data_IF_167436152417
#
_entry.id   IF_167436152417
#
_cell.length_a   1.000
_cell.length_b   1.000
_cell.length_c   1.000
_cell.angle_alpha   90.00
_cell.angle_beta   90.00
_cell.angle_gamma   90.00
#
_symmetry.space_group_name_H-M   'P 1'
#
loop_
_entity.id
_entity.type
_entity.pdbx_description
1 polymer ?
#
# COMPACT_ATOMS: atom_id res chain seq x y z
N UNK A 1 7.92 -17.66 32.79
CA UNK A 1 8.00 -16.47 33.28
C UNK A 1 7.70 -15.95 31.66
N UNK A 2 7.19 -14.43 31.59
CA UNK A 2 6.80 -14.11 30.37
C UNK A 2 6.95 -12.75 30.59
N UNK A 3 8.25 -11.96 29.78
CA UNK A 3 8.79 -10.39 28.97
C UNK A 3 7.64 -9.66 28.41
N UNK A 4 6.38 -8.70 29.05
CA UNK A 4 5.74 -8.13 28.32
C UNK A 4 6.16 -7.23 27.31
N UNK A 5 7.10 -6.43 27.92
CA UNK A 5 7.69 -5.46 27.19
C UNK A 5 9.01 -5.54 27.62
N UNK A 6 10.25 -5.17 26.90
CA UNK A 6 11.12 -5.11 26.66
C UNK A 6 12.06 -3.39 27.59
N UNK A 7 13.22 -3.44 28.47
CA UNK A 7 13.33 -2.33 28.62
C UNK A 7 13.65 -1.47 27.75
N UNK A 8 13.61 0.07 27.70
CA UNK A 8 13.91 0.94 27.17
C UNK A 8 14.32 1.97 27.15
N UNK A 9 15.38 2.57 26.54
CA UNK A 9 15.98 4.08 26.75
C UNK A 9 15.88 4.55 25.97
N UNK A 10 15.27 6.04 26.56
CA UNK A 10 15.34 7.20 25.57
C UNK A 10 16.53 8.03 25.52
N UNK A 11 17.30 7.88 24.87
CA UNK A 11 18.89 9.34 24.24
C UNK A 11 17.88 10.55 23.03
N UNK A 12 18.13 11.81 23.86
CA UNK A 12 17.80 13.23 23.60
C UNK A 12 18.67 13.34 22.72
N UNK A 13 18.14 14.01 21.81
CA UNK A 13 18.96 15.19 20.56
C UNK A 13 20.06 15.61 21.01
N UNK A 14 20.06 16.02 22.26
CA UNK A 14 21.78 16.58 23.00
C UNK A 14 22.48 15.75 23.03
N UNK A 15 22.33 14.34 23.63
CA UNK A 15 22.69 13.29 23.95
C UNK A 15 23.37 13.07 22.43
N UNK A 16 22.66 12.51 21.65
CA UNK A 16 23.21 12.23 20.72
C UNK A 16 24.54 13.08 19.54
N UNK A 17 23.55 13.98 19.68
CA UNK A 17 24.83 15.52 18.91
C UNK A 17 26.01 15.33 20.05
N UNK A 18 25.77 15.48 21.35
CA UNK A 18 27.21 14.96 21.67
C UNK A 18 28.29 14.21 21.69
N UNK A 19 27.65 13.08 21.31
CA UNK A 19 28.31 11.37 20.72
C UNK A 19 28.65 11.85 19.65
N UNK A 20 28.13 12.35 18.59
CA UNK A 20 28.12 12.99 17.26
C UNK A 20 29.66 13.58 17.01
N UNK A 21 29.92 14.96 18.10
CA UNK A 21 30.67 15.59 18.10
C UNK A 21 31.94 15.47 18.69
N UNK A 22 32.27 14.28 19.22
CA UNK A 22 33.13 13.49 20.19
C UNK A 22 34.05 13.40 19.25
N UNK A 23 35.72 13.67 19.72
CA UNK A 23 36.63 13.29 18.96
C UNK A 23 36.87 11.43 18.64
N UNK A 24 36.23 11.18 19.95
CA UNK A 24 36.91 9.99 20.59
C UNK A 24 34.81 8.96 20.79
N UNK A 25 33.93 8.89 19.75
CA UNK A 25 32.76 8.72 19.68
C UNK A 25 32.74 7.07 20.62
N UNK A 26 33.56 6.14 20.96
CA UNK A 26 33.96 4.90 21.78
C UNK A 26 33.71 4.98 23.05
N UNK A 27 34.76 6.29 23.35
CA UNK A 27 34.18 7.08 24.73
C UNK A 27 33.24 7.47 25.10
N UNK A 28 32.63 8.06 23.87
CA UNK A 28 31.62 9.09 24.96
C UNK A 28 30.22 7.59 25.03
N UNK A 29 30.55 6.88 24.15
CA UNK A 29 29.50 5.96 24.12
C UNK A 29 29.57 5.01 25.53
N UNK A 30 30.89 5.06 25.68
CA UNK A 30 31.33 3.97 26.92
C UNK A 30 30.34 5.07 28.32
N UNK A 31 30.80 6.36 28.11
CA UNK A 31 29.99 6.97 29.20
C UNK A 31 28.88 7.10 29.50
N UNK A 32 27.54 7.44 28.26
CA UNK A 32 26.48 7.00 28.06
C UNK A 32 25.93 6.02 29.02
N UNK A 33 26.72 4.99 28.08
CA UNK A 33 26.10 3.09 29.11
C UNK A 33 26.61 3.60 29.99
N UNK A 34 27.34 4.07 31.15
CA UNK A 34 27.54 3.92 32.31
C UNK A 34 26.52 4.88 32.77
N UNK A 35 26.25 5.82 32.69
CA UNK A 35 24.96 6.93 32.72
C UNK A 35 23.60 6.10 33.08
N UNK A 36 23.30 5.41 32.00
CA UNK A 36 22.23 4.96 31.59
C UNK A 36 21.96 3.29 32.24
N UNK A 37 22.90 2.74 32.30
CA UNK A 37 23.49 1.79 32.66
C UNK A 37 22.91 0.35 31.28
N UNK A 38 22.95 1.12 29.94
CA UNK A 38 23.23 -0.22 29.14
C UNK A 38 23.87 -1.22 29.17
N UNK A 39 22.63 -2.15 28.75
CA UNK A 39 23.16 -3.70 28.15
C UNK A 39 24.85 -3.81 27.33
N UNK A 40 25.71 -4.29 27.39
CA UNK A 40 26.53 -4.18 26.03
C UNK A 40 25.78 -4.29 24.55
N UNK A 41 24.47 -5.06 24.54
CA UNK A 41 23.98 -5.26 23.13
C UNK A 41 22.58 -4.57 23.66
N UNK A 42 22.40 -3.47 22.74
CA UNK A 42 21.06 -2.79 22.29
C UNK A 42 20.72 -3.11 21.27
N UNK A 43 19.31 -2.40 20.62
CA UNK A 43 18.66 -2.65 19.50
C UNK A 43 18.34 -0.99 19.34
N UNK A 44 18.07 -0.40 18.33
CA UNK A 44 17.98 0.89 17.96
C UNK A 44 16.82 0.37 17.14
N UNK A 45 15.82 0.65 17.64
CA UNK A 45 14.72 0.50 17.25
C UNK A 45 14.15 1.59 16.16
N UNK A 46 13.14 1.42 14.72
CA UNK A 46 12.72 2.56 14.45
C UNK A 46 11.78 1.96 13.54
N UNK A 47 10.30 1.75 13.92
CA UNK A 47 8.91 1.03 13.45
C UNK A 47 9.14 -0.40 13.30
N UNK A 48 9.75 -1.28 12.08
CA UNK A 48 9.46 -2.64 12.53
C UNK A 48 11.05 -2.74 11.94
N UNK A 49 11.76 -2.23 11.58
CA UNK A 49 13.71 -1.77 10.96
C UNK A 49 13.94 -2.03 12.72
N UNK A 50 14.88 -3.24 13.28
CA UNK A 50 15.65 -3.41 14.37
C UNK A 50 17.17 -3.45 13.47
N UNK A 51 17.87 -2.81 14.92
CA UNK A 51 19.50 -2.78 14.26
C UNK A 51 19.95 -2.92 15.36
N UNK A 52 20.73 -4.63 15.86
CA UNK A 52 21.56 -4.53 17.00
C UNK A 52 22.73 -4.03 17.10
N UNK A 53 23.17 -3.56 17.91
CA UNK A 53 24.56 -2.71 18.22
C UNK A 53 25.20 -3.62 19.23
N UNK A 54 26.48 -3.56 19.16
CA UNK A 54 27.36 -4.11 20.23
C UNK A 54 27.95 -2.97 20.68
N UNK A 55 28.29 -2.60 21.95
CA UNK A 55 28.98 -1.21 22.52
C UNK A 55 30.57 -1.51 23.27
N UNK A 56 30.62 -2.44 22.89
CA UNK A 56 32.18 -3.03 23.21
C UNK A 56 32.53 -3.14 21.83
N UNK A 57 31.99 -3.07 20.72
CA UNK A 57 32.74 -3.04 19.06
C UNK A 57 32.62 -1.88 18.58
N UNK A 58 33.82 -0.94 18.33
CA UNK A 58 34.44 0.21 17.93
C UNK A 58 33.61 0.60 16.50
N UNK A 59 33.24 -0.41 15.83
CA UNK A 59 32.88 0.05 14.28
C UNK A 59 31.35 -0.06 14.31
N UNK A 60 30.67 -1.05 15.29
CA UNK A 60 29.27 -1.15 15.34
C UNK A 60 28.91 -0.31 16.19
N UNK A 61 30.23 0.91 17.29
CA UNK A 61 29.74 2.13 17.94
C UNK A 61 30.01 3.36 16.74
N UNK A 62 30.35 2.85 15.90
CA UNK A 62 30.75 4.31 14.89
C UNK A 62 29.26 4.15 14.10
N UNK A 63 29.59 2.81 13.30
CA UNK A 63 28.00 2.84 12.60
C UNK A 63 26.33 3.54 13.37
N UNK A 64 26.30 2.76 14.74
CA UNK A 64 25.45 3.44 15.28
C UNK A 64 25.09 4.98 15.84
N UNK A 65 26.45 5.28 15.82
CA UNK A 65 26.70 7.39 16.46
C UNK A 65 26.78 7.70 14.58
N UNK A 66 26.65 7.39 13.31
CA UNK A 66 26.62 7.41 11.93
C UNK A 66 24.79 7.56 12.01
N UNK A 67 24.46 6.39 12.46
CA UNK A 67 23.07 6.41 12.09
C UNK A 67 22.13 7.24 12.82
N UNK A 68 22.55 7.84 13.52
CA UNK A 68 21.86 8.38 14.62
C UNK A 68 22.18 9.45 15.05
N UNK A 69 23.16 10.42 13.96
CA UNK A 69 23.64 11.80 14.10
C UNK A 69 22.80 13.17 13.44
N UNK A 70 22.13 12.72 12.78
CA UNK A 70 20.99 13.79 12.63
C UNK A 70 19.47 13.43 13.07
N UNK A 71 19.36 12.29 14.05
CA UNK A 71 17.84 12.35 14.76
C UNK A 71 17.71 13.18 15.62
N UNK A 72 16.51 13.22 15.74
CA UNK A 72 15.81 14.48 17.02
C UNK A 72 15.80 13.69 17.96
N UNK A 73 16.43 12.25 17.78
CA UNK A 73 16.49 11.56 19.47
C UNK A 73 16.34 9.88 18.76
N UNK A 74 16.60 9.10 19.79
CA UNK A 74 16.72 7.33 19.18
C UNK A 74 15.70 6.64 20.70
N UNK A 75 15.60 5.83 20.35
CA UNK A 75 14.90 4.48 21.22
C UNK A 75 15.68 3.38 21.05
N UNK A 76 16.39 2.96 22.40
CA UNK A 76 16.96 1.79 22.22
C UNK A 76 16.48 0.53 23.07
N UNK A 77 16.20 -0.33 22.86
CA UNK A 77 15.85 -1.81 23.51
C UNK A 77 16.84 -2.67 23.69
N UNK A 78 16.86 -3.38 24.71
CA UNK A 78 17.77 -3.96 25.22
C UNK A 78 17.72 -5.23 24.21
N UNK A 79 19.04 -6.39 23.75
CA UNK A 79 18.41 -7.62 23.28
C UNK A 79 18.22 -8.75 23.53
N UNK A 80 17.16 -8.74 23.60
CA UNK A 80 16.40 -10.10 23.93
C UNK A 80 15.81 -11.24 23.16
N UNK A 81 16.29 -12.03 23.72
CA UNK A 81 17.20 -12.86 24.25
C UNK A 81 18.91 -12.31 23.96
N UNK A 82 19.73 -12.33 25.05
CA UNK A 82 21.07 -11.86 24.38
C UNK A 82 21.71 -13.11 23.45
N UNK A 83 22.57 -13.47 22.60
CA UNK A 83 23.31 -14.55 21.81
C UNK A 83 23.32 -15.27 23.13
N UNK A 84 23.79 -15.48 24.03
CA UNK A 84 24.67 -16.42 24.66
C UNK A 84 23.17 -17.46 25.17
N UNK A 85 22.42 -16.38 25.66
CA UNK A 85 20.67 -17.19 25.79
C UNK A 85 19.93 -17.91 24.51
N UNK A 86 20.44 -17.82 23.29
CA UNK A 86 19.71 -18.50 22.70
C UNK A 86 19.70 -19.88 22.59
N UNK A 87 18.39 -20.35 22.41
CA UNK A 87 17.57 -21.33 22.71
C UNK A 87 17.82 -22.54 21.04
N UNK A 88 17.59 -21.80 20.30
CA UNK A 88 17.74 -22.64 18.78
C UNK A 88 19.24 -23.00 18.21
N UNK A 89 19.19 -24.25 18.15
CA UNK A 89 20.78 -24.46 17.42
C UNK A 89 20.63 -25.65 16.38
N UNK A 90 22.03 -25.10 15.76
CA UNK A 90 22.18 -25.69 14.25
C UNK A 90 23.36 -26.12 13.98
N UNK A 91 23.76 -26.84 12.95
CA UNK A 91 25.64 -27.26 12.51
C UNK A 91 25.90 -26.03 12.37
N UNK A 92 25.04 -24.67 12.14
CA UNK A 92 25.76 -23.22 11.93
C UNK A 92 25.82 -22.50 13.15
N UNK A 93 25.41 -23.32 14.00
CA UNK A 93 25.19 -22.13 15.38
C UNK A 93 24.36 -21.77 16.30
N UNK A 94 23.86 -20.74 16.55
CA UNK A 94 22.79 -20.34 17.38
C UNK A 94 21.86 -19.70 17.03
N UNK A 95 20.70 -19.88 17.08
CA UNK A 95 19.14 -18.66 15.65
C UNK A 95 18.73 -17.95 16.77
N UNK A 96 17.89 -16.61 15.79
CA UNK A 96 17.38 -16.15 16.57
C UNK A 96 15.90 -16.49 15.82
N UNK A 97 15.03 -16.57 16.80
CA UNK A 97 13.72 -17.75 16.00
C UNK A 97 12.53 -16.63 16.85
N UNK A 98 10.96 -16.68 16.17
CA UNK A 98 9.91 -16.32 16.95
C UNK A 98 8.55 -17.64 16.94
N UNK A 99 8.21 -17.54 17.62
CA UNK A 99 6.79 -18.62 17.94
C UNK A 99 5.55 -17.57 17.50
N UNK A 100 4.54 -17.69 17.10
CA UNK A 100 3.52 -16.92 16.74
C UNK A 100 2.56 -18.19 17.19
N UNK A 101 1.76 -17.51 18.66
CA UNK A 101 1.00 -18.46 19.06
C UNK A 101 -0.27 -17.87 19.30
N UNK A 102 -1.39 -18.30 17.83
CA UNK A 102 -2.81 -18.01 18.77
C UNK A 102 -3.53 -18.67 19.55
N UNK A 103 -4.46 -17.71 19.99
CA UNK A 103 -5.29 -17.75 21.73
C UNK A 103 -6.49 -17.95 20.87
N UNK A 104 -7.28 -18.38 21.30
CA UNK A 104 -9.19 -18.36 21.16
C UNK A 104 -9.66 -18.75 22.35
N UNK A 105 -10.46 -17.33 22.48
CA UNK A 105 -11.38 -17.34 23.70
C UNK A 105 -12.27 -18.20 24.58
N UNK A 106 -11.87 -19.27 25.29
CA UNK A 106 -12.78 -19.88 25.99
C UNK A 106 -14.24 -19.46 26.28
N UNK A 107 -15.54 -19.49 25.81
CA UNK A 107 -16.41 -19.07 26.31
C UNK A 107 -17.01 -20.22 27.71
N UNK A 108 -17.06 -20.16 29.37
CA UNK A 108 -17.47 -20.58 29.94
C UNK A 108 -19.09 -20.27 29.34
N UNK A 109 -20.08 -21.62 29.36
CA UNK A 109 -21.38 -21.19 29.46
C UNK A 109 -21.82 -20.74 29.84
N UNK A 110 -22.02 -20.48 31.46
CA UNK A 110 -22.71 -19.98 32.51
C UNK A 110 -22.65 -18.40 32.47
N UNK A 111 -21.24 -17.45 32.21
CA UNK A 111 -21.20 -16.53 32.53
C UNK A 111 -22.37 -15.97 30.89
N UNK A 112 -22.69 -16.07 29.67
CA UNK A 112 -22.92 -15.60 29.02
C UNK A 112 -24.85 -15.78 29.30
N UNK A 113 -25.31 -16.98 29.69
CA UNK A 113 -26.53 -16.78 30.55
C UNK A 113 -26.92 -16.11 31.84
N UNK A 114 -26.11 -14.78 32.51
CA UNK A 114 -26.11 -14.26 33.26
C UNK A 114 -26.28 -12.59 32.46
N UNK A 115 -25.07 -12.88 31.39
CA UNK A 115 -25.07 -11.14 30.76
C UNK A 115 -26.07 -10.98 30.18
N UNK A 116 -26.83 -11.97 29.29
CA UNK A 116 -27.64 -11.83 28.35
C UNK A 116 -28.97 -11.68 29.15
N UNK A 117 -29.06 -11.47 30.35
CA UNK A 117 -30.80 -11.16 31.15
C UNK A 117 -31.01 -10.35 31.21
N UNK A 118 -30.05 -9.50 31.66
CA UNK A 118 -29.82 -8.20 32.12
C UNK A 118 -29.61 -6.93 31.84
N UNK A 119 -29.18 -7.11 30.30
CA UNK A 119 -28.60 -6.04 29.44
C UNK A 119 -28.78 -5.64 27.89
N UNK A 120 -29.79 -6.33 27.66
CA UNK A 120 -30.32 -6.44 26.09
C UNK A 120 -31.36 -6.05 26.16
N UNK A 121 -32.02 -5.01 26.46
CA UNK A 121 -33.13 -4.55 26.14
C UNK A 121 -33.29 -5.10 24.31
N UNK A 122 -34.15 -5.57 23.43
CA UNK A 122 -34.13 -5.72 22.08
C UNK A 122 -34.45 -4.48 21.72
N UNK A 123 -33.87 -3.93 21.05
CA UNK A 123 -34.34 -3.27 19.90
C UNK A 123 -34.95 -3.93 19.00
N UNK A 124 -36.55 -3.36 18.59
CA UNK A 124 -37.22 -4.52 18.14
C UNK A 124 -37.12 -3.95 16.65
N UNK A 125 -36.02 -4.07 16.10
CA UNK A 125 -35.89 -4.22 14.57
C UNK A 125 -36.60 -4.62 13.88
N UNK A 126 -37.90 -4.34 13.08
CA UNK A 126 -38.66 -5.06 12.31
C UNK A 126 -37.91 -6.11 11.50
N UNK A 127 -38.66 -7.57 10.73
CA UNK A 127 -37.58 -8.47 10.12
C UNK A 127 -37.33 -8.02 8.65
N UNK A 128 -36.15 -7.52 8.57
CA UNK A 128 -36.21 -7.68 7.08
C UNK A 128 -34.59 -8.11 6.53
N UNK A 129 -34.95 -8.98 6.07
CA UNK A 129 -34.13 -10.42 5.38
C UNK A 129 -32.85 -10.79 5.83
N UNK A 130 -33.03 -12.00 7.08
CA UNK A 130 -31.60 -12.96 7.22
C UNK A 130 -31.72 -13.45 5.78
N UNK A 131 -30.79 -12.70 4.87
CA UNK A 131 -30.14 -13.88 3.86
C UNK A 131 -29.27 -14.32 4.63
N UNK A 132 -29.27 -15.58 4.48
CA UNK A 132 -28.15 -16.81 4.96
C UNK A 132 -26.94 -16.88 3.62
N UNK A 133 -26.40 -15.67 3.96
CA UNK A 133 -25.13 -16.00 2.55
C UNK A 133 -24.15 -16.79 3.51
N UNK A 134 -23.72 -17.57 2.53
CA UNK A 134 -23.35 -18.84 3.15
C UNK A 134 -21.70 -18.15 2.42
N UNK A 135 -20.56 -17.62 3.81
CA UNK A 135 -19.60 -17.09 4.05
C UNK A 135 -18.56 -17.78 2.30
N UNK A 136 -17.79 -16.69 1.52
CA UNK A 136 -17.42 -16.66 0.34
C UNK A 136 -16.21 -17.17 0.69
N UNK A 137 -15.71 -18.14 -0.29
CA UNK A 137 -13.98 -18.97 -0.02
C UNK A 137 -13.01 -17.89 0.22
N UNK A 138 -12.14 -17.57 1.45
CA UNK A 138 -11.21 -16.64 1.78
C UNK A 138 -9.94 -16.75 0.88
N UNK A 139 -9.73 -18.39 0.90
CA UNK A 139 -8.37 -18.62 0.35
C UNK A 139 -8.44 -19.86 -0.90
N UNK A 140 -7.84 -19.26 -1.89
CA UNK A 140 -7.99 -20.27 -3.43
C UNK A 140 -6.28 -20.49 -3.65
N UNK A 141 -6.32 -22.23 -2.95
CA UNK A 141 -5.15 -22.78 -3.23
C UNK A 141 -5.18 -22.58 -5.09
N UNK A 142 -3.75 -23.26 -5.32
CA UNK A 142 -3.43 -23.36 -6.85
C UNK A 142 -4.03 -24.44 -7.40
N UNK A 143 -5.01 -23.95 -8.80
CA UNK A 143 -5.73 -24.96 -9.72
C UNK A 143 -7.37 -24.71 -8.84
N UNK A 144 -7.75 -23.76 -8.14
CA UNK A 144 -8.72 -22.94 -7.93
C UNK A 144 -9.49 -22.22 -9.10
N UNK A 145 -10.90 -21.48 -8.61
CA UNK A 145 -11.11 -20.73 -9.29
C UNK A 145 -10.12 -19.06 -10.06
N UNK A 146 -8.95 -19.57 -9.02
CA UNK A 146 -7.92 -18.72 -9.11
C UNK A 146 -6.69 -19.00 -9.33
N UNK A 147 -6.21 -18.81 -10.65
CA UNK A 147 -4.40 -18.41 -10.81
C UNK A 147 -3.69 -17.18 -10.07
N UNK A 148 -3.11 -18.21 -9.46
CA UNK A 148 -2.27 -16.55 -8.97
C UNK A 148 -0.67 -17.18 -8.92
N UNK A 149 0.08 -16.23 -9.72
CA UNK A 149 0.85 -16.38 -9.82
C UNK A 149 2.45 -15.43 -9.67
N UNK A 150 3.20 -15.16 -9.02
CA UNK A 150 4.33 -14.53 -8.85
C UNK A 150 5.78 -14.63 -9.55
N UNK A 151 5.69 -13.39 -10.59
CA UNK A 151 6.66 -12.98 -10.96
C UNK A 151 7.93 -12.41 -10.80
N UNK A 152 8.38 -13.47 -10.50
CA UNK A 152 10.02 -12.26 -9.18
C UNK A 152 11.01 -11.76 -10.48
N UNK A 153 11.19 -10.51 -10.74
CA UNK A 153 12.14 -9.86 -11.48
C UNK A 153 12.00 -8.84 -10.60
N UNK A 154 13.27 -7.67 -11.92
CA UNK A 154 13.47 -6.34 -11.22
C UNK A 154 12.49 -5.29 -10.91
N UNK A 155 12.62 -4.29 -10.02
CA UNK A 155 11.76 -3.09 -10.16
C UNK A 155 11.37 -2.75 -11.40
N UNK A 156 13.04 -2.18 -12.25
CA UNK A 156 12.16 -1.80 -13.74
C UNK A 156 11.68 -2.95 -14.67
N UNK A 157 12.57 -3.76 -14.35
CA UNK A 157 12.27 -4.92 -15.60
C UNK A 157 10.51 -5.27 -15.30
N UNK A 158 9.93 -5.07 -14.25
CA UNK A 158 8.70 -5.24 -13.87
C UNK A 158 7.86 -4.65 -15.26
N UNK A 159 8.38 -3.52 -15.56
CA UNK A 159 7.47 -3.03 -16.52
C UNK A 159 7.66 -3.97 -18.08
N UNK A 160 8.84 -4.37 -18.30
CA UNK A 160 9.01 -5.40 -19.50
C UNK A 160 7.87 -6.41 -19.38
N UNK A 161 8.27 -7.23 -17.91
CA UNK A 161 7.08 -8.45 -18.29
C UNK A 161 5.79 -8.19 -18.23
N UNK A 162 5.54 -6.85 -17.65
CA UNK A 162 4.31 -6.24 -17.99
C UNK A 162 3.50 -6.04 -19.39
N UNK A 163 4.82 -5.40 -20.25
CA UNK A 163 4.31 -4.68 -21.45
C UNK A 163 4.86 -5.96 -22.50
N UNK A 164 5.20 -7.00 -22.43
CA UNK A 164 6.02 -8.34 -23.21
C UNK A 164 5.54 -9.35 -23.31
N UNK A 165 4.53 -9.55 -21.82
CA UNK A 165 4.18 -10.85 -21.51
C UNK A 165 2.92 -10.88 -21.20
N UNK A 166 2.65 -10.47 -19.70
CA UNK A 166 1.17 -10.30 -18.72
C UNK A 166 0.51 -9.65 -19.57
N UNK A 167 0.50 -8.46 -20.16
CA UNK A 167 -0.58 -7.67 -20.95
C UNK A 167 -1.04 -8.23 -22.45
N UNK A 168 -0.18 -8.85 -23.24
CA UNK A 168 -0.40 -9.62 -24.40
C UNK A 168 -1.34 -11.00 -23.95
N UNK A 169 -1.05 -11.76 -22.95
CA UNK A 169 -1.23 -13.05 -22.78
C UNK A 169 -2.37 -12.97 -22.03
N UNK A 170 -2.93 -11.95 -20.96
CA UNK A 170 -4.01 -11.75 -20.06
C UNK A 170 -5.02 -10.82 -21.22
N UNK A 171 -4.71 -10.12 -22.47
CA UNK A 171 -5.96 -9.60 -23.38
C UNK A 171 -6.73 -11.50 -24.27
N UNK A 172 -5.53 -12.11 -24.30
CA UNK A 172 -5.83 -13.40 -25.31
C UNK A 172 -6.41 -14.18 -24.20
N UNK A 173 -6.02 -14.11 -22.84
CA UNK A 173 -6.75 -15.43 -21.76
C UNK A 173 -8.54 -14.76 -21.91
N UNK A 174 -8.20 -13.79 -21.51
CA UNK A 174 -9.81 -13.00 -21.55
C UNK A 174 -10.42 -13.34 -22.57
N UNK A 175 -9.73 -13.01 -23.91
CA UNK A 175 -10.57 -13.01 -25.08
C UNK A 175 -10.92 -14.80 -25.66
N UNK A 176 -10.25 -15.09 -25.28
CA UNK A 176 -10.68 -16.88 -25.31
C UNK A 176 -11.71 -17.24 -24.34
N UNK A 177 -12.37 -16.62 -23.45
CA UNK A 177 -12.85 -16.83 -22.01
C UNK A 177 -12.31 -17.96 -21.44
N UNK A 178 -10.65 -18.01 -20.97
CA UNK A 178 -10.52 -18.98 -19.62
C UNK A 178 -10.66 -18.26 -18.52
N UNK A 179 -10.33 -17.07 -18.70
CA UNK A 179 -10.56 -15.96 -17.15
C UNK A 179 -11.48 -15.03 -17.52
N UNK A 180 -11.95 -14.66 -16.91
CA UNK A 180 -13.43 -13.80 -16.77
C UNK A 180 -12.44 -12.63 -16.67
N UNK A 181 -11.50 -12.15 -15.66
CA UNK A 181 -10.84 -11.13 -15.48
C UNK A 181 -9.08 -11.28 -14.69
N UNK A 182 -8.43 -10.82 -14.98
CA UNK A 182 -7.21 -10.62 -14.28
C UNK A 182 -6.80 -9.07 -13.88
N UNK A 183 -6.17 -9.15 -12.71
CA UNK A 183 -5.05 -8.07 -12.25
C UNK A 183 -3.91 -8.21 -11.64
N UNK A 184 -3.04 -7.35 -11.17
CA UNK A 184 -1.71 -7.25 -11.13
C UNK A 184 -1.42 -6.32 -10.28
N UNK A 185 -0.27 -6.77 -8.97
CA UNK A 185 0.50 -5.98 -8.05
C UNK A 185 1.50 -5.91 -7.81
N UNK A 186 2.37 -4.81 -7.69
CA UNK A 186 3.82 -4.63 -7.65
C UNK A 186 4.15 -4.89 -5.95
N UNK A 187 5.43 -6.10 -5.51
CA UNK A 187 5.22 -6.64 -4.23
C UNK A 187 7.01 -6.48 -4.19
N UNK A 188 6.64 -6.94 -2.69
CA UNK A 188 8.64 -6.71 -2.17
C UNK A 188 8.75 -7.33 -1.00
N UNK A 189 8.34 -8.81 -0.94
CA UNK A 189 8.53 -9.94 0.52
C UNK A 189 10.01 -9.75 0.53
N UNK A 190 10.30 -10.98 0.07
CA UNK A 190 11.65 -11.37 -0.48
C UNK A 190 12.44 -10.54 -1.12
N UNK A 191 11.63 -10.40 -2.24
CA UNK A 191 12.26 -9.67 -3.16
C UNK A 191 11.31 -9.46 -4.49
N UNK A 192 11.80 -8.11 -5.28
CA UNK A 192 10.88 -7.96 -5.88
C UNK A 192 9.97 -8.70 -6.89
N UNK A 193 9.00 -8.55 -7.09
CA UNK A 193 8.02 -9.33 -7.48
C UNK A 193 7.01 -8.87 -8.33
N UNK A 194 6.26 -9.57 -9.99
CA UNK A 194 4.72 -9.00 -9.72
C UNK A 194 4.02 -10.02 -9.70
N UNK A 195 2.59 -9.59 -8.60
CA UNK A 195 1.54 -10.86 -7.97
C UNK A 195 0.95 -10.46 -9.32
N UNK A 196 0.86 -11.58 -10.22
CA UNK A 196 -0.65 -11.61 -11.42
C UNK A 196 -1.35 -12.69 -10.95
N UNK A 197 -3.43 -12.23 -10.85
CA UNK A 197 -4.19 -13.12 -10.43
C UNK A 197 -5.21 -13.25 -11.66
N UNK A 198 -5.30 -14.51 -12.19
CA UNK A 198 -6.41 -14.60 -12.94
C UNK A 198 -7.86 -15.29 -12.28
N UNK A 199 -9.02 -14.64 -12.56
CA UNK A 199 -9.90 -15.20 -12.13
C UNK A 199 -10.85 -16.18 -13.47
N UNK A 200 -11.30 -17.11 -13.15
CA UNK A 200 -11.71 -18.06 -14.09
C UNK A 200 -12.83 -19.22 -13.62
N UNK A 201 -13.35 -20.35 -15.21
CA UNK A 201 -12.96 -21.81 -14.68
C UNK A 201 -11.61 -22.89 -13.83
N UNK A 202 -11.67 -23.12 -12.71
CA UNK A 202 -10.22 -24.10 -12.61
C UNK A 202 -10.16 -24.92 -13.26
N UNK A 203 -10.40 -25.18 -14.21
CA UNK A 203 -9.86 -26.48 -15.39
C UNK A 203 -9.57 -25.52 -16.75
N UNK A 204 -9.88 -24.55 -17.43
CA UNK A 204 -9.66 -23.65 -18.41
C UNK A 204 -8.74 -22.71 -17.91
N UNK A 205 -8.32 -22.16 -16.74
CA UNK A 205 -7.12 -21.56 -15.78
C UNK A 205 -6.24 -22.39 -16.13
N UNK A 206 -5.91 -23.93 -15.58
CA UNK A 206 -4.99 -24.32 -15.73
C UNK A 206 -4.69 -24.96 -16.89
N UNK A 207 -5.46 -25.57 -17.86
CA UNK A 207 -5.67 -26.15 -19.16
C UNK A 207 -5.36 -25.04 -20.48
N UNK A 208 -6.28 -23.75 -20.11
CA UNK A 208 -5.62 -23.00 -21.45
C UNK A 208 -4.66 -22.02 -20.93
N UNK A 209 -5.27 -21.14 -19.59
CA UNK A 209 -4.79 -19.88 -19.09
C UNK A 209 -3.07 -19.79 -18.63
N UNK A 210 -3.10 -20.65 -18.03
CA UNK A 210 -1.36 -21.09 -17.60
C UNK A 210 -0.36 -21.73 -18.23
N UNK A 211 -0.54 -22.65 -19.53
CA UNK A 211 0.33 -23.25 -20.51
C UNK A 211 0.50 -21.78 -20.82
N UNK A 212 -0.60 -20.79 -21.65
CA UNK A 212 -0.43 -19.68 -22.07
C UNK A 212 0.55 -18.28 -21.39
N UNK A 213 -0.01 -17.70 -20.53
CA UNK A 213 1.23 -17.31 -19.51
C UNK A 213 2.82 -18.27 -19.52
N UNK A 214 2.59 -19.07 -19.00
CA UNK A 214 4.06 -19.57 -19.14
C UNK A 214 4.76 -19.29 -20.61
N UNK A 215 4.31 -20.01 -21.65
CA UNK A 215 4.56 -19.48 -22.91
C UNK A 215 5.35 -17.87 -23.21
N UNK A 216 4.47 -16.93 -22.54
CA UNK A 216 5.02 -15.93 -22.86
C UNK A 216 5.76 -15.16 -22.22
N UNK A 217 6.13 -15.87 -20.64
CA UNK A 217 7.35 -15.60 -19.87
C UNK A 217 8.53 -16.39 -20.05
N UNK A 218 8.43 -17.54 -21.10
CA UNK A 218 9.50 -18.67 -21.74
C UNK A 218 10.58 -17.85 -22.33
N UNK A 219 10.05 -16.52 -23.08
CA UNK A 219 11.72 -16.21 -23.32
C UNK A 219 12.36 -14.90 -22.40
N UNK A 220 11.44 -14.33 -21.57
CA UNK A 220 12.11 -13.68 -19.83
C UNK A 220 13.08 -14.05 -18.93
N UNK A 221 11.97 -15.97 -18.54
CA UNK A 221 12.79 -17.02 -17.78
C UNK A 221 14.34 -17.06 -18.64
N UNK A 222 14.44 -17.50 -20.07
CA UNK A 222 15.78 -18.00 -20.84
C UNK A 222 16.47 -16.69 -20.31
N UNK A 223 16.36 -15.57 -20.65
CA UNK A 223 17.65 -14.25 -20.67
C UNK A 223 17.47 -13.46 -19.22
N UNK A 224 16.76 -14.29 -18.52
CA UNK A 224 16.96 -14.02 -16.80
C UNK A 224 16.25 -12.87 -16.64
N UNK A 225 15.59 -11.80 -17.09
CA UNK A 225 14.41 -10.73 -16.26
C UNK A 225 13.61 -11.10 -16.25
N UNK A 226 13.09 -12.58 -16.07
CA UNK A 226 12.27 -13.19 -14.92
C UNK A 226 13.36 -14.18 -14.63
N UNK A 227 13.47 -14.34 -13.28
CA UNK A 227 14.35 -15.53 -13.18
C UNK A 227 13.42 -16.76 -12.05
N UNK A 228 12.64 -16.46 -11.72
CA UNK A 228 11.35 -17.45 -10.74
C UNK A 228 10.19 -16.73 -11.19
N UNK A 229 9.33 -18.02 -11.35
CA UNK A 229 7.45 -18.13 -11.58
C UNK A 229 7.52 -19.01 -10.59
N UNK A 230 6.33 -18.40 -9.41
CA UNK A 230 5.58 -19.78 -8.30
C UNK A 230 4.28 -19.27 -8.39
N UNK A 231 3.60 -20.73 -8.50
CA UNK A 231 1.90 -20.72 -7.84
C UNK A 231 1.63 -20.54 -6.54
N UNK A 232 0.99 -19.84 -6.19
CA UNK A 232 1.01 -19.57 -5.11
C UNK A 232 -0.56 -19.53 -4.49
N UNK A 233 -1.12 -19.10 -3.05
CA UNK A 233 -2.61 -19.28 -2.43
C UNK A 233 -2.76 -18.08 -2.65
N UNK A 234 -3.76 -17.39 -3.15
CA UNK A 234 -4.50 -15.93 -3.28
C UNK A 234 -5.84 -16.15 -2.24
N UNK A 235 -5.28 -15.37 -0.80
CA UNK A 235 -5.66 -14.38 0.36
C UNK A 235 -7.03 -13.22 -0.27
N UNK A 236 -8.21 -13.45 0.12
CA UNK A 236 -9.07 -12.51 0.40
C UNK A 236 -9.02 -11.39 1.26
N UNK A 237 -8.56 -10.09 0.90
CA UNK A 237 -8.59 -9.19 2.01
C UNK A 237 -9.79 -8.79 2.56
N UNK A 238 -11.40 -9.47 2.49
CA UNK A 238 -12.36 -9.37 2.58
C UNK A 238 -12.75 -7.57 3.57
N UNK A 239 -12.17 -7.43 4.39
CA UNK A 239 -12.15 -6.34 5.78
C UNK A 239 -11.90 -5.17 5.44
N UNK A 240 -10.32 -5.45 4.39
CA UNK A 240 -10.45 -4.34 4.06
C UNK A 240 -11.38 -3.67 2.98
N UNK A 241 -11.73 -4.06 2.09
CA UNK A 241 -12.56 -3.98 1.08
C UNK A 241 -14.33 -4.19 1.18
N UNK A 242 -14.48 -3.89 1.94
CA UNK A 242 -15.81 -3.94 2.89
C UNK A 242 -16.67 -5.39 2.71
N UNK A 243 -16.46 -5.98 3.49
CA UNK A 243 -17.00 -7.26 3.16
C UNK A 243 -16.99 -8.13 2.28
N UNK A 244 -17.55 -9.11 2.03
CA UNK A 244 -18.00 -10.14 1.25
C UNK A 244 -18.43 -9.50 -0.30
N UNK A 245 -19.71 -8.50 -0.38
CA UNK A 245 -20.15 -7.99 -1.58
C UNK A 245 -18.96 -6.90 -1.29
N UNK A 246 -18.00 -5.87 -1.01
CA UNK A 246 -17.44 -5.32 -1.20
C UNK A 246 -15.76 -5.65 -1.64
N UNK A 247 -14.87 -6.83 -1.20
CA UNK A 247 -14.62 -7.47 -2.00
C UNK A 247 -14.47 -8.13 -3.53
N UNK A 248 -15.62 -8.62 -4.12
CA UNK A 248 -15.73 -9.36 -5.19
C UNK A 248 -15.81 -8.21 -6.16
N UNK A 249 -16.42 -7.49 -5.90
CA UNK A 249 -16.68 -5.92 -6.47
C UNK A 249 -15.39 -5.05 -6.72
N UNK A 250 -14.33 -5.26 -5.71
CA UNK A 250 -12.72 -4.60 -5.36
C UNK A 250 -11.99 -5.36 -6.49
N UNK A 251 -12.32 -6.60 -6.65
CA UNK A 251 -11.63 -7.41 -7.67
C UNK A 251 -12.19 -7.26 -9.25
N UNK A 252 -13.02 -6.56 -9.66
CA UNK A 252 -13.62 -6.40 -11.05
C UNK A 252 -12.79 -4.93 -10.87
N UNK A 253 -12.84 -4.00 -10.00
CA UNK A 253 -12.01 -2.83 -9.95
C UNK A 253 -10.61 -2.73 -10.17
N UNK A 254 -9.69 -3.90 -9.35
CA UNK A 254 -8.72 -3.99 -9.81
C UNK A 254 -8.55 -4.57 -11.14
N UNK A 255 -9.61 -5.09 -11.59
CA UNK A 255 -8.88 -5.76 -13.14
C UNK A 255 -9.38 -4.50 -14.25
N UNK A 256 -10.04 -3.56 -14.14
CA UNK A 256 -9.99 -2.26 -14.85
C UNK A 256 -9.14 -1.33 -14.83
N UNK A 257 -8.61 -1.50 -13.53
CA UNK A 257 -7.22 -0.52 -13.08
C UNK A 257 -6.02 -0.96 -13.45
N UNK A 258 -5.92 -2.24 -13.31
CA UNK A 258 -4.92 -3.30 -14.09
C UNK A 258 -4.43 -3.10 -15.38
N UNK A 259 -5.80 -3.53 -16.50
CA UNK A 259 -5.93 -3.09 -17.72
C UNK A 259 -5.37 -1.54 -18.08
N UNK A 260 -5.81 -0.87 -17.50
CA UNK A 260 -5.47 0.73 -17.85
C UNK A 260 -4.17 1.03 -17.59
N UNK A 261 -3.11 0.91 -16.53
CA UNK A 261 -2.02 0.95 -16.35
C UNK A 261 -1.27 0.47 -16.69
N UNK A 262 -1.18 -1.28 -17.30
CA UNK A 262 -0.64 -1.85 -17.62
C UNK A 262 -0.98 -1.25 -19.72
N UNK A 263 -1.74 -0.93 -19.48
CA UNK A 263 -1.78 -0.12 -21.52
C UNK A 263 -0.88 1.21 -21.29
N UNK A 264 -1.16 2.11 -19.96
CA UNK A 264 -0.24 3.10 -19.70
C UNK A 264 1.28 3.11 -19.64
N UNK A 265 1.69 1.94 -18.90
CA UNK A 265 3.27 1.51 -18.43
C UNK A 265 3.46 0.92 -20.20
N UNK A 266 2.67 0.59 -21.11
CA UNK A 266 3.53 0.04 -22.04
C UNK A 266 3.67 1.24 -22.99
N UNK A 267 2.90 2.49 -23.01
CA UNK A 267 3.37 3.31 -24.05
C UNK A 267 4.31 4.75 -22.98
N UNK A 268 4.57 4.68 -22.23
CA UNK A 268 5.50 5.07 -21.69
C UNK A 268 6.83 5.70 -21.99
N UNK A 269 7.38 6.76 -22.02
CA UNK A 269 8.52 7.21 -23.00
C UNK A 269 9.45 6.67 -21.92
N UNK A 270 10.91 6.49 -22.60
CA UNK A 270 11.82 5.46 -21.58
C UNK A 270 12.31 6.94 -20.96
N UNK A 271 13.69 6.68 -20.08
CA UNK A 271 14.36 7.54 -19.41
C UNK A 271 13.69 8.22 -18.00
N UNK A 272 14.01 9.40 -18.08
CA UNK A 272 13.34 10.67 -16.80
C UNK A 272 11.96 11.11 -17.70
N UNK A 273 11.64 11.22 -19.06
CA UNK A 273 10.40 11.81 -19.60
C UNK A 273 9.47 10.40 -18.91
N UNK A 274 9.96 9.50 -19.09
CA UNK A 274 8.66 8.66 -18.71
C UNK A 274 8.49 8.54 -17.32
N UNK A 275 8.98 8.48 -16.30
CA UNK A 275 8.76 8.75 -15.06
C UNK A 275 8.26 9.84 -14.42
N UNK A 276 8.72 11.20 -15.17
CA UNK A 276 7.77 12.57 -14.81
C UNK A 276 6.10 11.88 -15.49
N UNK A 277 6.41 11.43 -16.85
CA UNK A 277 4.68 10.89 -17.44
C UNK A 277 3.87 10.02 -16.32
N UNK A 278 4.54 8.83 -16.13
CA UNK A 278 3.65 8.41 -14.77
C UNK A 278 3.60 8.84 -13.55
N UNK A 279 4.52 9.52 -13.28
CA UNK A 279 3.78 10.40 -11.71
C UNK A 279 3.06 11.07 -11.89
N UNK A 280 2.59 11.34 -13.11
CA UNK A 280 1.60 12.64 -13.83
C UNK A 280 0.17 11.91 -14.17
N UNK A 281 0.33 11.01 -14.62
CA UNK A 281 -1.02 10.17 -15.15
C UNK A 281 -1.36 8.98 -13.92
N UNK A 282 -0.34 9.04 -12.87
CA UNK A 282 -0.83 8.37 -11.32
C UNK A 282 -1.61 9.54 -10.63
N UNK A 283 -1.33 10.97 -10.74
CA UNK A 283 -2.22 11.93 -9.56
C UNK A 283 -3.12 11.92 -10.76
N UNK A 284 -3.13 11.87 -11.54
CA UNK A 284 -4.56 11.83 -13.03
C UNK A 284 -5.32 11.07 -12.59
N UNK A 285 -4.70 9.34 -12.67
CA UNK A 285 -5.59 8.51 -12.07
C UNK A 285 -6.09 8.49 -10.87
N UNK A 286 -5.78 8.83 -9.74
CA UNK A 286 -6.22 9.13 -8.58
C UNK A 286 -7.47 10.16 -8.50
N UNK A 287 -7.48 11.41 -9.71
CA UNK A 287 -8.37 12.11 -8.90
C UNK A 287 -9.57 12.12 -10.21
N UNK A 288 -8.95 10.90 -11.35
CA UNK A 288 -10.39 10.45 -11.70
C UNK A 288 -11.29 9.46 -11.09
N UNK A 289 -10.39 8.82 -10.53
CA UNK A 289 -10.56 7.24 -9.46
C UNK A 289 -12.05 8.47 -8.51
N UNK A 290 -11.57 8.83 -7.89
CA UNK A 290 -12.67 10.08 -6.99
C UNK A 290 -13.69 10.84 -7.51
N UNK A 291 -13.42 11.18 -8.89
CA UNK A 291 -14.61 11.66 -10.13
C UNK A 291 -15.52 10.66 -10.29
N UNK A 292 -15.05 9.40 -10.27
CA UNK A 292 -15.61 8.22 -10.88
C UNK A 292 -16.75 7.35 -9.52
N UNK A 293 -15.90 7.76 -8.75
CA UNK A 293 -17.27 7.29 -7.49
C UNK A 293 -18.35 8.81 -7.01
N UNK A 294 -17.99 9.70 -7.38
CA UNK A 294 -18.83 10.74 -7.76
C UNK A 294 -18.93 12.17 -6.71
N UNK A 295 -17.69 11.77 -6.10
CA UNK A 295 -17.49 12.67 -4.96
C UNK A 295 -17.10 14.12 -5.48
N UNK A 296 -17.74 14.57 -4.75
CA UNK A 296 -17.75 16.67 -5.09
C UNK A 296 -16.75 17.11 -4.47
N UNK A 297 -16.06 18.51 -4.66
CA UNK A 297 -14.85 18.65 -4.54
C UNK A 297 -14.19 18.70 -2.98
N UNK A 298 -15.75 18.94 -1.91
CA UNK A 298 -15.40 19.21 -0.87
C UNK A 298 -15.28 17.28 -0.23
N UNK A 299 -15.59 16.32 -0.60
CA UNK A 299 -15.41 14.52 -0.35
C UNK A 299 -14.15 14.83 -0.92
N UNK A 300 -13.85 15.16 -1.77
CA UNK A 300 -12.34 14.79 -2.17
C UNK A 300 -11.46 15.38 -1.80
N UNK A 301 -11.36 16.70 -0.94
CA UNK A 301 -10.75 17.38 -0.67
C UNK A 301 -10.28 16.45 1.09
N UNK A 302 -11.46 15.88 1.66
CA UNK A 302 -11.51 15.17 2.74
C UNK A 302 -10.73 13.86 2.94
N UNK A 303 -10.83 13.11 1.54
CA UNK A 303 -10.24 11.70 1.27
C UNK A 303 -8.72 11.88 1.32
N UNK A 304 -8.63 13.06 0.32
CA UNK A 304 -7.19 13.36 0.45
C UNK A 304 -6.47 13.86 1.18
N UNK A 305 -6.98 14.35 2.04
CA UNK A 305 -6.71 15.09 3.33
C UNK A 305 -6.22 13.83 4.76
N UNK A 306 -7.37 13.09 4.30
CA UNK A 306 -7.03 11.81 5.49
C UNK A 306 -5.95 10.94 5.23
N UNK A 307 -6.04 10.74 3.62
CA UNK A 307 -4.48 9.94 3.22
C UNK A 307 -3.71 10.55 3.24
N UNK A 308 -3.37 11.66 3.73
CA UNK A 308 -2.11 12.81 3.55
C UNK A 308 -1.81 12.56 4.95
N UNK A 309 -2.69 12.90 5.77
CA UNK A 309 -2.67 12.64 7.54
C UNK A 309 -1.80 11.61 7.43
N UNK A 310 -2.02 10.38 7.34
CA UNK A 310 -2.11 8.99 7.46
C UNK A 310 -0.29 8.86 7.02
N UNK A 311 -0.05 9.08 5.89
CA UNK A 311 1.50 9.45 5.45
C UNK A 311 2.12 10.21 6.23
N UNK A 312 2.04 11.53 6.23
CA UNK A 312 2.49 12.31 7.11
C UNK A 312 2.97 11.97 8.44
N UNK A 313 1.84 10.83 9.27
CA UNK A 313 2.49 10.39 10.45
C UNK A 313 3.02 9.23 10.50
N UNK A 314 3.20 8.86 9.19
CA UNK A 314 4.13 7.35 9.18
C UNK A 314 5.82 8.15 8.90
N UNK A 315 5.58 9.21 8.24
CA UNK A 315 7.17 9.73 7.63
C UNK A 315 7.72 10.49 8.67
N UNK A 316 7.02 10.74 9.85
CA UNK A 316 7.04 11.79 11.21
C UNK A 316 7.31 12.73 10.53
N UNK A 317 6.36 13.19 9.74
CA UNK A 317 6.98 14.87 9.10
C UNK A 317 7.03 15.91 10.17
N UNK A 318 8.63 16.72 9.25
CA UNK A 318 8.82 17.74 9.95
C UNK A 318 8.58 19.38 9.29
N UNK A 319 8.96 20.58 9.69
CA UNK A 319 8.39 21.41 8.89
C UNK A 319 9.50 21.28 7.96
N UNK A 320 10.63 20.79 7.27
CA UNK A 320 11.01 20.56 6.86
C UNK A 320 10.85 19.78 5.78
N UNK A 321 10.19 18.87 5.56
CA UNK A 321 9.20 17.82 4.62
C UNK A 321 8.00 18.83 4.47
N UNK A 322 7.38 19.29 5.36
CA UNK A 322 6.20 20.86 4.83
C UNK A 322 7.04 21.12 3.64
N UNK A 323 8.48 22.16 4.12
CA UNK A 323 8.97 23.31 3.02
C UNK A 323 9.05 22.46 1.97
N UNK A 324 9.72 21.16 2.00
CA UNK A 324 10.11 20.65 0.74
C UNK A 324 8.65 20.31 -0.59
N UNK A 325 7.85 19.74 0.56
CA UNK A 325 6.14 19.45 -0.17
C UNK A 325 5.62 20.87 -0.92
N UNK A 326 5.68 21.86 0.00
CA UNK A 326 5.36 22.81 -0.82
C UNK A 326 5.94 23.56 -1.54
N UNK A 327 7.09 23.82 -1.92
CA UNK A 327 8.00 24.09 -2.75
C UNK A 327 7.97 23.04 -4.16
N UNK A 328 7.28 21.98 -4.03
CA UNK A 328 7.55 20.75 -4.99
C UNK A 328 6.08 21.54 -5.68
N UNK A 329 4.86 22.09 -4.75
CA UNK A 329 3.58 22.18 -5.62
C UNK A 329 3.88 23.40 -6.27
N UNK A 330 4.44 24.80 -5.28
CA UNK A 330 4.31 25.61 -6.40
C UNK A 330 5.37 25.85 -7.93
N UNK A 331 6.27 24.51 -7.88
CA UNK A 331 6.76 24.27 -8.87
C UNK A 331 6.13 23.79 -10.13
N UNK A 332 5.66 22.90 -9.97
CA UNK A 332 4.62 21.77 -10.48
C UNK A 332 3.03 22.77 -10.68
N UNK A 333 2.32 23.48 -9.96
CA UNK A 333 1.23 23.99 -9.98
C UNK A 333 0.55 24.50 -11.05
N UNK A 334 1.20 25.09 -11.92
CA UNK A 334 0.94 25.50 -13.23
C UNK A 334 0.60 24.80 -14.41
N UNK A 335 1.82 23.08 -14.61
CA UNK A 335 1.73 22.28 -14.96
C UNK A 335 0.41 21.06 -14.69
N UNK A 336 0.13 20.84 -13.15
CA UNK A 336 -1.05 20.24 -12.93
C UNK A 336 -2.21 21.08 -12.88
N UNK A 337 -2.11 22.20 -13.45
CA UNK A 337 -3.41 22.78 -13.03
C UNK A 337 -3.87 22.60 -15.06
N UNK A 338 -3.45 22.44 -15.64
CA UNK A 338 -3.26 21.78 -17.13
C UNK A 338 -3.51 20.24 -17.14
N UNK A 339 -3.04 19.61 -16.69
CA UNK A 339 -3.27 18.21 -16.73
C UNK A 339 -5.03 18.42 -16.35
N UNK A 340 -5.34 18.50 -15.53
CA UNK A 340 -6.95 18.50 -14.90
C UNK A 340 -7.98 19.44 -15.58
N UNK A 341 -7.21 20.14 -16.87
CA UNK A 341 -7.98 20.73 -17.56
C UNK A 341 -8.67 20.33 -18.96
N UNK A 342 -9.80 19.70 -18.58
CA UNK A 342 -10.31 18.92 -19.58
C UNK A 342 -10.12 19.86 -21.39
N UNK A 343 -10.23 20.89 -21.46
CA UNK A 343 -10.19 22.08 -22.34
C UNK A 343 -8.42 21.48 -23.11
N UNK A 344 -7.52 21.28 -22.40
CA UNK A 344 -6.04 21.21 -22.46
C UNK A 344 -5.64 19.85 -22.62
N UNK A 345 -6.83 18.76 -22.77
CA UNK A 345 -6.29 17.28 -23.47
C UNK A 345 -5.89 17.27 -24.55
N UNK A 346 -6.95 17.88 -25.16
CA UNK A 346 -6.61 18.01 -26.54
C UNK A 346 -5.27 18.38 -27.01
N UNK A 347 -4.24 17.41 -27.57
CA UNK A 347 -2.97 17.90 -27.94
C UNK A 347 -1.91 17.96 -26.66
N UNK A 348 -2.12 17.19 -25.26
CA UNK A 348 -1.21 17.01 -24.37
C UNK A 348 -0.67 15.63 -24.69
N UNK A 349 0.70 16.21 -24.12
CA UNK A 349 2.22 15.48 -24.12
C UNK A 349 1.49 14.19 -23.91
N UNK A 350 0.58 14.20 -22.57
CA UNK A 350 -0.09 12.54 -22.27
C UNK A 350 -1.29 12.06 -22.89
N UNK A 351 -2.01 12.66 -23.78
CA UNK A 351 -3.24 12.51 -24.17
C UNK A 351 -3.76 10.94 -24.09
N UNK A 352 -2.42 10.30 -25.03
CA UNK A 352 -3.27 8.94 -24.95
C UNK A 352 -3.26 7.96 -23.39
N UNK A 353 -2.46 8.64 -22.93
CA UNK A 353 -2.96 7.98 -21.16
C UNK A 353 -4.08 8.80 -20.37
N UNK A 354 -4.37 9.65 -20.80
CA UNK A 354 -5.30 10.18 -20.13
C UNK A 354 -7.54 9.29 -21.23
N UNK A 355 -7.22 9.24 -22.25
CA UNK A 355 -7.36 8.95 -23.19
C UNK A 355 -8.34 7.17 -22.25
N UNK A 356 -7.25 6.34 -21.99
CA UNK A 356 -6.64 5.34 -21.23
C UNK A 356 -7.61 5.36 -20.08
N UNK A 357 -7.59 6.25 -19.15
CA UNK A 357 -8.25 6.42 -17.63
C UNK A 357 -9.71 6.92 -18.02
N UNK A 358 -10.17 7.33 -19.55
CA UNK A 358 -11.75 7.52 -20.02
C UNK A 358 -12.30 6.20 -20.22
N UNK A 359 -11.33 5.30 -20.96
CA UNK A 359 -12.16 3.77 -20.65
C UNK A 359 -12.20 3.18 -19.67
N UNK A 360 -10.99 3.33 -18.44
CA UNK A 360 -10.85 2.32 -17.15
C UNK A 360 -12.26 3.06 -16.29
N UNK A 361 -12.97 4.39 -16.81
CA UNK A 361 -13.81 5.06 -15.99
C UNK A 361 -15.03 4.45 -16.54
N UNK A 362 -15.40 4.57 -17.73
CA UNK A 362 -16.28 3.62 -18.13
C UNK A 362 -16.90 2.54 -17.87
N UNK A 363 -15.71 1.50 -18.03
CA UNK A 363 -15.68 -0.05 -17.34
C UNK A 363 -16.16 -0.10 -16.08
N UNK A 364 -15.84 1.38 -15.16
CA UNK A 364 -15.62 1.42 -13.43
C UNK A 364 -17.37 1.57 -13.50
N UNK A 365 -18.02 2.48 -14.15
CA UNK A 365 -19.25 2.75 -14.13
C UNK A 365 -20.40 2.29 -13.56
N UNK A 366 -20.21 0.50 -13.90
CA UNK A 366 -21.45 -0.72 -13.58
C UNK A 366 -20.80 -0.46 -12.02
N UNK A 367 -19.28 -1.01 -11.72
CA UNK A 367 -18.85 -1.36 -10.77
C UNK A 367 -18.97 -0.79 -9.20
N UNK A 368 -18.96 0.86 -9.85
CA UNK A 368 -19.44 1.98 -8.85
C UNK A 368 -20.44 2.05 -8.15
N UNK A 369 -21.26 1.95 -9.76
CA UNK A 369 -22.99 2.28 -8.83
C UNK A 369 -23.47 0.99 -7.92
N UNK A 370 -22.86 -0.32 -8.23
CA UNK A 370 -22.93 -1.46 -7.58
C UNK A 370 -22.47 -1.33 -6.11
N UNK A 371 -21.34 -0.97 -6.00
CA UNK A 371 -20.26 -0.23 -5.05
C UNK A 371 -21.70 1.25 -3.99
N UNK A 372 -21.74 1.76 -4.43
CA UNK A 372 -22.77 2.87 -4.16
C UNK A 372 -24.48 2.07 -3.73
N UNK A 373 -24.59 1.36 -4.46
CA UNK A 373 -25.83 0.83 -4.17
C UNK A 373 -26.03 -0.13 -2.71
N UNK A 374 -24.82 -0.65 -2.67
CA UNK A 374 -24.66 -2.01 -1.77
C UNK A 374 -23.76 -0.99 -0.32
N UNK A 375 -23.88 0.34 -0.46
CA UNK A 375 -23.22 0.99 0.74
C UNK A 375 -25.09 1.78 1.12
N UNK A 376 -25.73 2.01 0.04
CA UNK A 376 -26.85 2.62 0.77
C UNK A 376 -28.04 1.25 1.32
N UNK A 377 -27.66 0.52 0.85
CA UNK A 377 -28.34 -0.64 1.39
C UNK A 377 -27.56 -1.52 2.39
N UNK A 378 -26.32 -0.59 3.05
CA UNK A 378 -25.52 -1.07 4.49
C UNK A 378 -25.50 -2.29 3.87
N UNK A 379 -24.68 -3.06 3.32
CA UNK A 379 -24.06 -4.02 2.88
C UNK A 379 -22.17 -4.32 2.65
N UNK A 380 -22.07 -2.83 2.87
CA UNK A 380 -20.56 -2.89 2.96
C UNK A 380 -20.19 -2.60 4.51
N UNK A 381 -19.45 -3.25 4.33
CA UNK A 381 -18.67 -3.01 6.58
C UNK A 381 -18.27 -1.90 6.66
N UNK A 382 -17.75 -0.69 5.27
CA UNK A 382 -17.38 0.20 5.71
C UNK A 382 -17.74 1.35 4.68
N UNK A 383 -17.76 2.59 4.88
CA UNK A 383 -17.89 3.85 3.70
C UNK A 383 -17.39 3.83 2.76
N UNK A 384 -17.92 4.38 1.06
CA UNK A 384 -17.14 4.58 0.04
C UNK A 384 -15.82 5.44 0.49
N UNK A 385 -15.99 6.44 1.50
CA UNK A 385 -14.99 7.48 1.83
C UNK A 385 -13.61 6.33 2.34
N UNK A 386 -13.88 5.22 2.80
CA UNK A 386 -12.82 4.49 3.21
C UNK A 386 -12.46 3.65 2.22
N UNK A 387 -13.07 3.20 1.41
CA UNK A 387 -12.81 2.21 1.03
C UNK A 387 -11.64 2.95 -0.25
N UNK A 388 -12.34 3.96 -0.64
CA UNK A 388 -11.42 4.66 -1.71
C UNK A 388 -10.21 5.08 -1.40
N UNK A 389 -9.64 4.85 -0.26
CA UNK A 389 -8.46 4.89 0.22
C UNK A 389 -7.23 4.14 0.12
N UNK A 390 -8.26 2.60 -0.13
CA UNK A 390 -7.89 1.51 -0.24
C UNK A 390 -7.13 1.33 -2.03
N UNK A 391 -8.47 2.05 -2.75
CA UNK A 391 -8.42 1.63 -3.76
C UNK A 391 -7.29 3.20 -4.79
N UNK A 392 -7.20 4.28 -4.05
CA UNK A 392 -6.23 4.81 -4.49
C UNK A 392 -4.71 4.55 -4.20
N UNK A 393 -4.80 3.66 -2.83
CA UNK A 393 -3.22 2.78 -2.46
C UNK A 393 -2.94 2.10 -3.40
N UNK A 394 -4.49 0.81 -4.08
CA UNK A 394 -3.89 -0.19 -4.94
C UNK A 394 -3.71 0.49 -6.73
N UNK A 395 -3.96 1.33 -7.18
CA UNK A 395 -4.03 2.36 -8.23
C UNK A 395 -2.31 2.90 -7.97
N UNK A 396 -1.92 3.18 -7.08
CA UNK A 396 -0.51 3.98 -6.95
C UNK A 396 0.05 2.71 -6.90
N UNK A 397 0.00 1.34 -5.89
CA UNK A 397 0.90 0.32 -6.43
C UNK A 397 1.23 -0.32 -7.96
N UNK A 398 0.05 -0.04 -8.26
CA UNK A 398 0.24 -0.55 -9.88
C UNK A 398 0.93 0.33 -10.80
N UNK A 399 1.27 1.62 -10.87
CA UNK A 399 1.38 2.67 -11.41
C UNK A 399 2.87 2.76 -11.33
N UNK A 400 3.44 2.89 -9.97
CA UNK A 400 4.33 3.70 -9.69
C UNK A 400 5.97 2.20 -9.13
N UNK A 401 6.90 2.36 -9.91
CA UNK A 401 7.90 1.11 -9.99
C UNK A 401 8.89 1.31 -8.93
N UNK A 402 8.86 2.44 -7.73
CA UNK A 402 9.79 2.49 -6.48
C UNK A 402 9.42 3.29 -5.69
N UNK A 403 9.92 3.15 -4.48
CA UNK A 403 9.28 4.28 -3.47
C UNK A 403 7.95 4.85 -3.14
N UNK A 404 7.04 3.74 -3.55
CA UNK A 404 5.79 4.09 -3.97
C UNK A 404 5.19 4.53 -2.62
N UNK A 405 5.34 4.27 -1.44
CA UNK A 405 4.78 5.06 -0.19
C UNK A 405 5.08 6.33 -0.12
N UNK A 406 6.57 6.92 -0.58
CA UNK A 406 6.90 8.33 0.00
C UNK A 406 6.49 9.03 -1.71
N UNK A 407 6.79 8.62 -2.78
CA UNK A 407 6.15 9.15 -4.02
C UNK A 407 4.31 8.86 -3.76
N UNK A 408 3.52 8.48 -2.82
CA UNK A 408 2.28 8.24 -2.56
C UNK A 408 1.74 9.22 -1.49
N UNK A 409 2.42 9.90 -1.08
CA UNK A 409 2.54 10.63 0.55
C UNK A 409 2.72 12.21 -0.48
N UNK A 410 3.58 12.39 -1.51
CA UNK A 410 3.62 13.68 -2.05
C UNK A 410 2.34 13.73 -3.30
N UNK A 411 1.47 12.55 -3.94
CA UNK A 411 0.35 13.16 -4.91
C UNK A 411 -0.36 13.42 -3.63
N UNK A 412 -0.60 12.39 -2.56
CA UNK A 412 -2.09 13.25 -1.68
C UNK A 412 -1.51 14.67 -0.98
N UNK A 413 -0.31 15.10 -1.05
CA UNK A 413 -0.17 16.48 -0.72
C UNK A 413 -0.90 17.35 -2.11
N UNK A 414 0.07 17.17 -3.22
CA UNK A 414 -0.06 17.71 -4.13
C UNK A 414 -2.10 18.08 -4.49
N UNK A 415 -2.22 16.78 -4.15
CA UNK A 415 -4.11 16.34 -4.10
C UNK A 415 -4.44 17.74 -3.51
N UNK A 416 -4.36 17.67 -2.07
CA UNK A 416 -4.70 18.39 -1.16
C UNK A 416 -4.82 19.68 -1.49
N UNK A 417 -3.29 19.75 -1.95
CA UNK A 417 -3.03 21.88 -2.07
C UNK A 417 -3.81 21.97 -3.56
N UNK A 418 -4.18 21.22 -4.56
CA UNK A 418 -4.91 21.84 -5.45
C UNK A 418 -5.96 21.82 -5.21
N UNK A 419 -6.95 20.92 -4.70
CA UNK A 419 -8.27 20.76 -4.00
C UNK A 419 -8.06 21.77 -3.21
N UNK A 420 -7.63 22.23 -2.77
CA UNK A 420 -7.86 23.77 -1.28
C UNK A 420 -7.77 24.61 -2.58
N UNK A 421 -7.08 24.82 -3.02
CA UNK A 421 -6.79 26.28 -3.95
C UNK A 421 -8.28 26.41 -5.15
N UNK A 422 -8.52 25.31 -5.48
CA UNK A 422 -10.03 25.17 -6.49
C UNK A 422 -11.22 26.04 -5.11
N UNK A 423 -10.84 25.13 -4.19
CA UNK A 423 -12.13 25.52 -2.82
C UNK A 423 -12.27 27.14 -2.77
N UNK A 424 -11.26 27.54 -2.46
CA UNK A 424 -11.03 29.03 -1.96
C UNK A 424 -11.10 29.93 -3.30
N UNK A 425 -11.01 29.47 -4.80
CA UNK A 425 -11.29 30.10 -5.83
C UNK A 425 -13.14 30.35 -5.94
N UNK A 426 -13.58 28.95 -5.77
CA UNK A 426 -15.45 28.62 -5.76
C UNK A 426 -15.68 30.08 -4.79
N UNK A 427 -14.96 29.98 -3.63
CA UNK A 427 -16.33 30.58 -2.73
C UNK A 427 -15.80 32.59 -2.70
N UNK A 428 -14.54 32.29 -3.75
CA UNK A 428 -14.51 33.93 -4.36
C UNK A 428 -14.84 34.19 -5.47
N UNK A 429 -16.06 32.96 -5.97
CA UNK A 429 -16.98 33.37 -7.06
C UNK A 429 -17.97 34.29 -6.93
N UNK A 430 -18.21 35.49 -7.78
CA UNK A 430 -19.63 36.18 -7.44
C UNK A 430 -21.13 35.78 -7.27
N UNK A 431 -21.04 34.22 -8.34
CA UNK A 431 -22.32 33.54 -7.86
C UNK A 431 -22.22 32.95 -6.43
N UNK A 432 -21.08 32.50 -5.89
CA UNK A 432 -21.12 32.05 -4.43
C UNK A 432 -21.39 33.40 -3.22
N UNK A 433 -20.65 34.68 -3.64
CA UNK A 433 -21.37 35.32 -3.07
C UNK A 433 -22.32 36.08 -2.91
N UNK A 434 -23.79 35.96 -3.99
CA UNK A 434 -24.50 36.13 -4.42
C UNK A 434 -25.79 34.79 -3.84
N UNK A 435 -25.31 33.96 -3.70
CA UNK A 435 -26.00 32.97 -3.16
C UNK A 435 -25.81 32.81 -1.36
N UNK A 436 -24.92 33.41 -0.92
CA UNK A 436 -24.67 33.52 0.50
C UNK A 436 -25.13 34.87 1.34
N UNK A 437 -25.60 35.82 0.35
CA UNK A 437 -26.09 37.32 0.22
C UNK A 437 -27.83 36.96 0.54
#
# INVERSE_FOLDING_TARGET
RLVLSQARWLVSRDELKTLNESADRFAAVQGLRAERKLPRYVVLADGDNTLPVDLDNVLSVESFVHIVKERAGATLRELWPAPEQLIARGTEGAFTHELIVPFVRQRDGETERRRDRETVQPLTVSPSHHLTISPSPRRFAPGSEWLYAKLYCGAATADQVLREAVLPAAREIVASGAARQWFFLRYSDSDHHLRVRFEGDATRLLTEAWPQLQAALEPLLSDGRVWRVQLDTYEREVERYGGEVGVTLAEQLFYADSVAVAEIVARLSTGDAGMDERWRLALYGMDRLLNDFGFDLAAKLEVVKKGRAGFLAEFHANDHLHAQLSERYRTERKSLERLFDPAAHAGHALAQGLAVFAQRSAQLAPVIAQLQAAEREQRLTQPLTELVLSYLHMHVNRILRSAQRAQEMVLYDLLTRLYSARTAQASRSPQARAAAA
#
